data_IF_659719066293
#
_entry.id   IF_659719066293
#
_cell.length_a   1.000
_cell.length_b   1.000
_cell.length_c   1.000
_cell.angle_alpha   90.00
_cell.angle_beta   90.00
_cell.angle_gamma   90.00
#
_symmetry.space_group_name_H-M   'P 1'
#
loop_
_entity.id
_entity.type
_entity.pdbx_description
1 polymer ?
#
# COMPACT_ATOMS: atom_id res chain seq x y z
N UNK A 1 -1.93 10.64 -17.11
CA UNK A 1 -1.55 9.26 -16.30
C UNK A 1 -2.05 9.55 -14.97
N UNK A 2 -1.47 10.62 -14.41
CA UNK A 2 -1.95 11.25 -12.57
C UNK A 2 -3.50 11.69 -12.40
N UNK A 3 -4.12 12.16 -13.65
CA UNK A 3 -5.37 12.77 -13.21
C UNK A 3 -6.37 11.13 -13.85
N UNK A 4 -5.91 10.01 -14.67
CA UNK A 4 -6.28 9.08 -14.41
C UNK A 4 -6.43 7.83 -13.57
N UNK A 5 -5.16 8.13 -12.53
CA UNK A 5 -5.03 7.67 -11.38
C UNK A 5 -6.10 7.66 -10.51
N UNK A 6 -5.66 9.64 -10.11
CA UNK A 6 -6.73 9.72 -9.09
C UNK A 6 -8.14 9.70 -8.80
N UNK A 7 -9.11 8.87 -9.94
CA UNK A 7 -9.92 8.59 -10.37
C UNK A 7 -10.39 7.57 -9.36
N UNK A 8 -9.63 6.86 -9.18
CA UNK A 8 -9.23 5.64 -8.10
C UNK A 8 -9.03 6.01 -6.77
N UNK A 9 -8.50 6.79 -6.48
CA UNK A 9 -7.79 7.46 -4.96
C UNK A 9 -9.30 8.21 -4.38
N UNK A 10 -9.23 7.59 -2.88
CA UNK A 10 -10.62 8.18 -1.66
C UNK A 10 -10.34 10.01 -1.88
N UNK A 11 -11.07 9.97 -2.00
CA UNK A 11 -11.20 12.24 -1.71
C UNK A 11 -10.45 12.86 -0.87
N UNK A 12 -9.87 12.18 0.54
CA UNK A 12 -9.25 12.52 1.49
C UNK A 12 -7.66 12.31 1.03
N UNK A 13 -7.42 11.51 0.09
CA UNK A 13 -6.09 10.88 -0.12
C UNK A 13 -5.99 11.73 -1.75
N UNK A 14 -6.70 12.55 -2.36
CA UNK A 14 -6.26 13.05 -3.73
C UNK A 14 -5.65 14.25 -3.50
N UNK A 15 -4.91 14.05 -2.92
CA UNK A 15 -3.47 15.15 -2.90
C UNK A 15 -2.41 14.89 -3.82
N UNK A 16 -1.94 15.51 -5.09
CA UNK A 16 -1.04 15.55 -6.00
C UNK A 16 -0.62 16.23 -6.08
N UNK A 17 0.86 16.34 -6.94
CA UNK A 17 2.12 16.79 -6.69
C UNK A 17 1.72 18.34 -7.33
N UNK A 18 2.06 19.73 -7.18
CA UNK A 18 1.34 20.83 -7.20
C UNK A 18 1.94 21.30 -8.80
N UNK A 19 3.58 20.90 -9.14
CA UNK A 19 3.68 21.00 -10.42
C UNK A 19 4.48 19.88 -10.56
N UNK A 20 3.71 18.91 -11.50
CA UNK A 20 4.63 17.61 -12.43
C UNK A 20 6.39 17.63 -13.05
N UNK A 21 7.27 17.02 -12.84
CA UNK A 21 8.57 16.80 -12.90
C UNK A 21 9.24 18.59 -12.57
N UNK A 22 8.72 19.07 -11.37
CA UNK A 22 9.70 20.45 -11.19
C UNK A 22 10.14 20.51 -9.41
N UNK A 23 9.57 19.15 -8.84
CA UNK A 23 10.02 19.21 -7.62
C UNK A 23 10.52 17.72 -7.12
N UNK A 24 11.15 17.43 -6.32
CA UNK A 24 11.91 16.07 -6.00
C UNK A 24 11.06 15.61 -5.14
N UNK A 25 10.97 14.24 -5.00
CA UNK A 25 9.97 12.95 -4.39
C UNK A 25 9.86 13.24 -2.97
N UNK A 26 8.21 13.86 -2.28
CA UNK A 26 7.89 13.73 -1.31
C UNK A 26 7.49 12.50 -0.67
N UNK A 27 8.06 11.75 0.66
CA UNK A 27 7.18 10.84 1.21
C UNK A 27 5.83 10.89 1.76
N UNK A 28 4.91 12.08 1.74
CA UNK A 28 4.05 12.68 2.39
C UNK A 28 2.54 12.76 1.21
N UNK A 29 3.36 12.70 0.04
CA UNK A 29 2.38 12.74 -1.29
C UNK A 29 1.82 11.98 -1.95
N UNK A 30 0.83 11.60 -1.77
CA UNK A 30 -0.02 9.78 -2.71
C UNK A 30 0.72 10.15 -4.03
N UNK A 31 0.13 10.40 -4.69
CA UNK A 31 0.47 10.94 -6.42
C UNK A 31 1.11 11.96 -6.87
N UNK A 32 2.84 11.85 -7.04
CA UNK A 32 3.46 12.51 -7.78
C UNK A 32 3.81 12.32 -8.79
N UNK A 33 4.88 12.97 -10.39
CA UNK A 33 5.37 13.18 -11.55
C UNK A 33 6.43 13.57 -11.09
N UNK A 34 7.69 12.56 -11.13
CA UNK A 34 8.74 12.81 -11.34
C UNK A 34 9.91 13.12 -11.94
N UNK A 35 10.60 14.06 -12.28
CA UNK A 35 11.80 13.40 -13.52
C UNK A 35 12.61 11.85 -13.03
N UNK A 36 12.90 11.17 -14.65
CA UNK A 36 13.53 9.73 -14.42
C UNK A 36 14.78 10.01 -13.70
N UNK A 37 15.31 10.81 -13.95
CA UNK A 37 16.71 11.17 -13.17
C UNK A 37 17.01 10.84 -11.51
N UNK A 38 15.83 11.59 -10.71
CA UNK A 38 15.42 11.42 -9.75
C UNK A 38 15.10 10.06 -8.83
N UNK A 39 15.16 9.08 -10.04
CA UNK A 39 14.96 7.65 -9.66
C UNK A 39 15.66 7.10 -8.26
N UNK A 40 16.80 7.06 -8.21
CA UNK A 40 17.92 6.97 -7.18
C UNK A 40 17.16 7.63 -6.17
N UNK A 41 17.13 8.86 -5.48
CA UNK A 41 16.36 9.72 -5.19
C UNK A 41 14.85 9.09 -4.15
N UNK A 42 14.07 8.99 -5.24
CA UNK A 42 13.00 8.14 -4.79
C UNK A 42 13.28 6.66 -4.03
N UNK A 43 14.27 5.83 -4.83
CA UNK A 43 14.31 4.62 -3.82
C UNK A 43 15.26 4.84 -2.28
N UNK A 44 15.45 5.90 -2.59
CA UNK A 44 16.17 6.11 -0.38
C UNK A 44 15.23 7.19 -0.26
N UNK A 45 14.44 8.01 -0.62
CA UNK A 45 13.41 9.04 0.41
C UNK A 45 12.03 8.06 0.30
N UNK A 46 11.75 7.28 -0.52
CA UNK A 46 11.02 5.95 -0.39
C UNK A 46 11.00 5.76 0.92
N UNK A 47 12.25 5.06 1.60
CA UNK A 47 11.82 4.02 2.47
C UNK A 47 11.33 4.98 4.18
N UNK A 48 10.94 6.68 3.97
CA UNK A 48 10.46 7.35 4.72
C UNK A 48 9.29 7.10 4.29
N UNK A 49 8.66 6.60 3.26
CA UNK A 49 7.18 6.97 3.42
C UNK A 49 6.56 6.02 4.12
N UNK A 50 5.49 6.43 4.52
CA UNK A 50 4.69 5.70 5.62
C UNK A 50 3.79 4.13 4.68
N UNK A 51 3.85 3.85 3.57
CA UNK A 51 3.08 3.04 2.51
C UNK A 51 4.15 2.65 1.66
N UNK A 52 4.17 1.37 1.37
CA UNK A 52 4.65 0.66 0.14
C UNK A 52 4.28 1.64 -0.99
N UNK A 53 5.32 1.92 -2.12
CA UNK A 53 5.15 2.48 -3.46
C UNK A 53 5.11 2.01 -4.86
N UNK A 54 4.49 2.79 -5.82
CA UNK A 54 4.67 2.09 -7.00
C UNK A 54 5.16 3.16 -8.07
N UNK A 55 5.56 2.69 -8.92
CA UNK A 55 6.74 3.82 -10.00
C UNK A 55 6.28 2.96 -11.10
N UNK A 56 5.60 4.06 -11.81
CA UNK A 56 5.27 3.88 -12.81
C UNK A 56 5.78 4.50 -14.31
N UNK A 57 7.23 4.01 -14.72
CA UNK A 57 7.77 4.57 -15.76
C UNK A 57 6.96 4.77 -17.47
N UNK A 58 6.60 5.74 -17.65
CA UNK A 58 5.48 5.84 -18.91
C UNK A 58 6.40 5.63 -19.85
N UNK A 59 7.68 6.24 -20.30
CA UNK A 59 8.73 5.58 -21.49
C UNK A 59 8.36 4.28 -21.70
N UNK A 60 9.11 3.42 -20.51
CA UNK A 60 9.70 2.43 -20.58
C UNK A 60 8.50 1.46 -20.75
N UNK A 61 7.44 1.90 -19.99
CA UNK A 61 6.43 0.49 -20.06
C UNK A 61 6.45 -0.32 -18.89
N UNK A 62 6.75 0.34 -17.64
CA UNK A 62 6.93 -0.40 -16.54
C UNK A 62 6.71 -0.06 -15.46
N UNK A 63 5.65 -0.98 -14.52
CA UNK A 63 4.92 -1.08 -13.22
C UNK A 63 5.84 -1.71 -12.35
N UNK A 64 6.89 -0.93 -11.62
CA UNK A 64 7.43 -1.38 -10.01
C UNK A 64 6.79 -1.28 -8.86
N UNK A 65 6.64 -2.19 -8.07
CA UNK A 65 6.47 -1.96 -6.60
C UNK A 65 7.30 -2.22 -6.06
N UNK A 66 7.24 -1.23 -4.77
CA UNK A 66 8.35 -1.69 -3.39
C UNK A 66 8.21 -2.62 -2.83
N UNK A 67 8.96 -2.98 -1.77
CA UNK A 67 9.00 -4.43 -1.04
C UNK A 67 6.88 -3.99 -0.23
N UNK A 68 6.65 -5.29 0.32
CA UNK A 68 4.96 -5.49 1.21
C UNK A 68 5.33 -4.31 2.20
N UNK A 69 3.69 -4.61 2.64
CA UNK A 69 3.85 -3.61 4.42
C UNK A 69 4.68 -4.17 4.87
N UNK A 70 4.96 -5.61 5.18
CA UNK A 70 5.95 -5.68 6.62
C UNK A 70 7.17 -5.22 6.24
N UNK A 71 7.64 -5.70 5.07
CA UNK A 71 8.97 -5.25 4.92
C UNK A 71 9.40 -3.78 4.98
N UNK A 72 8.07 -3.15 4.03
CA UNK A 72 8.53 -1.33 4.05
C UNK A 72 8.51 -0.86 5.40
N UNK A 73 7.74 -1.81 6.52
CA UNK A 73 7.63 -0.96 7.96
C UNK A 73 9.04 -1.02 8.73
N UNK A 74 9.48 -2.60 8.13
CA UNK A 74 10.90 -2.72 8.77
C UNK A 74 11.89 -2.40 8.48
N UNK A 75 11.61 -1.47 7.14
CA UNK A 75 12.73 -0.76 6.37
C UNK A 75 12.42 0.61 6.51
N UNK A 76 11.59 1.31 7.33
CA UNK A 76 10.74 2.66 7.72
C UNK A 76 11.70 2.91 9.14
N UNK A 77 11.61 1.72 10.28
CA UNK A 77 12.00 1.54 11.34
C UNK A 77 13.77 1.31 11.21
N UNK A 78 14.40 0.63 10.37
CA UNK A 78 15.84 0.52 10.26
C UNK A 78 16.39 2.36 10.07
N UNK A 79 15.77 2.83 8.90
CA UNK A 79 15.62 4.06 8.35
C UNK A 79 15.59 5.46 9.59
N UNK A 80 14.99 5.59 10.63
CA UNK A 80 14.35 5.62 11.62
C UNK A 80 15.47 5.96 12.60
N UNK A 81 16.05 5.14 13.42
CA UNK A 81 16.70 4.30 14.07
C UNK A 81 18.37 4.65 13.21
N UNK A 82 18.52 4.73 12.02
CA UNK A 82 20.19 5.24 11.35
C UNK A 82 19.94 6.93 11.49
N UNK A 83 18.58 7.15 11.19
CA UNK A 83 18.98 8.57 11.27
C UNK A 83 18.98 8.93 12.72
N UNK A 84 18.51 8.54 13.58
CA UNK A 84 18.62 9.25 15.30
C UNK A 84 19.99 8.47 16.17
N UNK A 85 20.01 8.05 15.12
CA UNK A 85 21.73 7.52 15.41
C UNK A 85 22.22 8.21 15.26
N UNK A 86 22.43 8.90 13.74
CA UNK A 86 23.43 10.00 13.31
C UNK A 86 22.99 11.09 14.25
N UNK A 87 22.01 11.52 14.45
CA UNK A 87 21.85 13.07 15.62
C UNK A 87 22.42 12.59 17.04
N UNK A 88 22.70 11.90 17.47
CA UNK A 88 23.32 11.27 18.38
C UNK A 88 24.85 10.89 18.33
N UNK A 89 25.07 10.51 17.03
CA UNK A 89 26.65 10.71 16.71
C UNK A 89 27.11 11.75 16.14
N UNK A 90 26.23 13.19 15.90
CA UNK A 90 27.18 14.46 15.93
C UNK A 90 27.88 14.49 17.03
N UNK A 91 27.50 13.57 18.38
CA UNK A 91 28.24 14.35 20.00
C UNK A 91 29.58 13.38 20.09
N UNK A 92 29.85 12.67 19.55
CA UNK A 92 30.96 11.76 19.70
C UNK A 92 31.08 10.50 18.39
N UNK A 93 33.04 10.13 18.11
CA UNK A 93 33.49 9.61 17.61
C UNK A 93 33.40 8.30 16.62
N UNK A 94 33.50 7.95 15.00
CA UNK A 94 33.86 6.73 14.80
C UNK A 94 32.99 5.42 15.24
N UNK A 95 32.21 5.24 13.82
CA UNK A 95 31.59 3.97 13.48
C UNK A 95 31.43 4.17 11.72
N UNK A 96 31.80 2.68 11.64
CA UNK A 96 31.73 1.97 10.10
C UNK A 96 30.13 2.66 9.55
N UNK A 97 30.46 3.07 8.12
CA UNK A 97 28.86 3.94 7.51
C UNK A 97 27.97 2.65 7.70
N UNK A 98 26.74 3.73 8.35
CA UNK A 98 25.74 2.92 8.13
C UNK A 98 25.12 2.38 6.45
N UNK A 99 24.82 1.56 6.48
CA UNK A 99 24.09 1.09 5.02
C UNK A 99 22.70 1.93 5.21
N UNK A 100 22.90 2.91 3.69
CA UNK A 100 21.52 3.33 3.98
C UNK A 100 20.30 2.40 3.12
N UNK A 101 19.37 2.52 4.10
CA UNK A 101 18.70 2.00 3.61
C UNK A 101 17.34 2.14 2.46
N UNK A 102 17.46 1.66 1.24
CA UNK A 102 16.77 2.20 -0.03
C UNK A 102 15.42 0.97 -0.16
N UNK A 103 14.25 1.43 -0.64
CA UNK A 103 13.56 0.43 -1.17
C UNK A 103 14.14 -0.22 -2.56
N UNK A 104 13.70 -1.48 -2.90
CA UNK A 104 13.82 -2.66 -3.64
C UNK A 104 12.68 -2.20 -4.58
N UNK A 105 12.66 -2.10 -5.77
CA UNK A 105 11.66 -2.20 -6.88
C UNK A 105 11.49 -3.34 -7.57
N UNK A 106 10.46 -4.20 -7.49
CA UNK A 106 10.01 -5.86 -7.88
C UNK A 106 8.69 -5.43 -9.26
N UNK A 107 8.91 -6.44 -10.05
CA UNK A 107 7.17 -6.31 -10.97
C UNK A 107 6.15 -6.60 -10.06
N UNK A 108 5.15 -5.55 -10.39
CA UNK A 108 4.07 -6.18 -10.03
C UNK A 108 3.02 -6.85 -10.70
N UNK A 109 2.25 -7.72 -10.24
CA UNK A 109 1.07 -8.75 -10.52
C UNK A 109 0.07 -8.20 -11.07
N UNK A 110 -0.60 -8.07 -11.85
CA UNK A 110 -2.32 -7.29 -12.06
C UNK A 110 -2.96 -8.48 -11.37
N UNK A 111 -4.28 -6.90 -10.84
CA UNK A 111 -5.35 -7.85 -10.09
C UNK A 111 -6.43 -8.52 -11.20
N UNK A 112 -6.85 -9.48 -10.89
CA UNK A 112 -7.58 -9.87 -11.90
C UNK A 112 -8.96 -9.34 -12.22
N UNK A 113 -9.39 -8.56 -11.09
CA UNK A 113 -10.67 -7.75 -11.03
C UNK A 113 -10.25 -5.89 -11.93
N UNK A 114 -9.06 -5.48 -11.86
CA UNK A 114 -8.47 -4.63 -12.35
C UNK A 114 -8.95 -5.25 -13.95
N UNK A 115 -8.15 -6.24 -14.50
CA UNK A 115 -7.91 -6.41 -15.72
C UNK A 115 -9.14 -6.55 -15.86
N UNK A 116 -10.44 -7.39 -15.47
CA UNK A 116 -11.74 -7.17 -15.84
C UNK A 116 -12.42 -6.34 -15.71
N UNK A 117 -12.43 -4.93 -14.93
CA UNK A 117 -12.62 -4.09 -14.79
C UNK A 117 -12.22 -2.99 -16.13
N UNK A 118 -10.85 -3.31 -16.83
CA UNK A 118 -10.64 -2.45 -18.18
C UNK A 118 -11.57 -2.72 -19.33
N UNK A 119 -10.73 -4.20 -19.22
CA UNK A 119 -12.09 -5.00 -20.32
C UNK A 119 -13.41 -4.31 -20.80
N UNK A 120 -14.14 -3.99 -19.59
CA UNK A 120 -15.44 -3.92 -19.27
C UNK A 120 -15.87 -2.55 -19.51
N UNK A 121 -14.38 -1.12 -19.19
CA UNK A 121 -14.85 -0.53 -19.78
C UNK A 121 -14.58 0.09 -20.80
N UNK A 122 -13.79 -0.55 -21.19
CA UNK A 122 -13.56 -0.36 -23.10
C UNK A 122 -14.78 -0.82 -24.06
N UNK A 123 -15.84 -1.60 -23.69
CA UNK A 123 -17.02 -1.62 -24.18
C UNK A 123 -18.03 -0.76 -23.99
N UNK A 124 -18.13 0.23 -22.85
CA UNK A 124 -18.92 1.30 -21.78
C UNK A 124 -18.67 2.25 -23.05
N UNK A 125 -20.01 2.71 -23.55
CA UNK A 125 -20.28 4.36 -24.43
C UNK A 125 -18.95 5.11 -24.01
N UNK A 126 -18.17 5.84 -24.61
CA UNK A 126 -17.06 7.15 -24.42
C UNK A 126 -18.21 8.23 -23.62
N UNK A 127 -19.35 8.14 -23.00
CA UNK A 127 -19.96 9.39 -22.14
C UNK A 127 -19.85 9.09 -20.51
N UNK A 128 -19.12 10.27 -20.81
CA UNK A 128 -18.40 10.41 -19.02
C UNK A 128 -19.10 9.99 -18.01
N UNK A 129 -20.29 10.50 -17.76
CA UNK A 129 -21.39 9.76 -16.86
C UNK A 129 -21.55 8.36 -16.56
N UNK A 130 -21.77 7.21 -17.75
CA UNK A 130 -21.30 6.12 -17.76
C UNK A 130 -20.29 5.78 -17.82
N UNK A 131 -19.35 6.17 -17.77
CA UNK A 131 -17.60 5.62 -17.38
C UNK A 131 -16.95 6.07 -15.99
N UNK A 132 -17.85 7.35 -15.26
CA UNK A 132 -17.58 7.38 -14.31
C UNK A 132 -18.44 6.90 -13.34
N UNK A 133 -19.72 6.80 -13.70
CA UNK A 133 -20.47 5.61 -12.72
C UNK A 133 -19.64 4.18 -12.33
N UNK A 134 -19.01 3.53 -13.86
CA UNK A 134 -18.71 2.62 -13.48
C UNK A 134 -17.39 2.52 -12.57
N UNK A 135 -16.53 3.58 -13.11
CA UNK A 135 -15.35 3.93 -12.30
C UNK A 135 -15.86 3.82 -10.50
N UNK A 136 -16.81 4.58 -10.03
CA UNK A 136 -17.31 4.23 -8.60
C UNK A 136 -17.84 2.73 -7.93
N UNK A 137 -18.77 2.40 -9.05
CA UNK A 137 -18.97 1.23 -8.87
C UNK A 137 -17.89 -0.12 -8.26
N UNK A 138 -16.85 0.13 -9.47
CA UNK A 138 -15.54 -0.41 -9.04
C UNK A 138 -15.01 -0.35 -7.70
N UNK A 139 -14.85 1.24 -7.77
CA UNK A 139 -13.72 1.16 -6.04
C UNK A 139 -15.09 1.22 -4.98
N UNK A 140 -16.62 0.90 -5.23
CA UNK A 140 -17.20 0.54 -4.02
C UNK A 140 -17.17 -1.00 -3.87
N UNK A 141 -16.91 -1.62 -4.58
CA UNK A 141 -16.94 -2.83 -5.06
C UNK A 141 -15.35 -3.37 -3.72
N UNK A 142 -14.08 -2.80 -4.25
CA UNK A 142 -12.93 -2.43 -3.31
C UNK A 142 -13.11 -2.35 -1.83
N UNK A 143 -13.96 -1.03 -2.06
CA UNK A 143 -14.37 -1.05 -0.43
C UNK A 143 -15.17 -2.06 0.07
N UNK A 144 -16.23 -2.14 -0.07
CA UNK A 144 -17.13 -3.50 -0.07
C UNK A 144 -16.08 -4.76 0.79
N UNK A 145 -15.17 -5.21 -0.04
CA UNK A 145 -14.24 -6.12 0.07
C UNK A 145 -13.58 -5.70 1.01
N UNK A 146 -12.56 -4.34 1.53
CA UNK A 146 -11.96 -4.38 2.71
C UNK A 146 -12.86 -4.04 3.97
N UNK A 147 -13.91 -3.67 3.59
CA UNK A 147 -14.99 -3.86 5.00
C UNK A 147 -15.48 -5.06 5.61
N UNK A 148 -15.61 -6.02 4.43
CA UNK A 148 -16.01 -7.64 4.60
C UNK A 148 -14.48 -8.16 5.49
N UNK A 149 -13.44 -7.36 4.67
CA UNK A 149 -12.48 -8.78 5.26
C UNK A 149 -12.01 -7.71 6.92
N UNK A 150 -12.18 -6.77 7.17
CA UNK A 150 -12.04 -6.12 8.80
C UNK A 150 -13.18 -6.39 9.42
N UNK A 151 -14.11 -7.28 9.25
CA UNK A 151 -15.89 -7.77 10.15
C UNK A 151 -15.26 -9.06 9.99
N UNK A 152 -14.71 -9.72 8.99
CA UNK A 152 -14.27 -10.91 9.57
C UNK A 152 -13.17 -11.47 10.64
N UNK A 153 -12.22 -10.36 10.15
CA UNK A 153 -10.82 -10.21 11.12
C UNK A 153 -11.39 -10.23 12.83
N UNK A 154 -12.02 -8.96 12.48
CA UNK A 154 -12.88 -8.52 13.96
C UNK A 154 -13.32 -9.56 14.47
N UNK A 155 -14.34 -10.48 13.80
CA UNK A 155 -15.18 -11.37 14.26
C UNK A 155 -14.40 -12.71 14.74
N UNK A 156 -13.47 -13.21 13.92
CA UNK A 156 -12.73 -14.31 13.96
C UNK A 156 -11.56 -14.03 15.42
N UNK A 157 -11.13 -12.79 15.47
CA UNK A 157 -10.43 -12.35 16.73
C UNK A 157 -11.02 -12.04 17.84
N UNK A 158 -12.35 -12.26 18.10
CA UNK A 158 -12.58 -12.17 19.74
C UNK A 158 -12.72 -13.09 20.50
N UNK A 159 -11.99 -12.66 21.25
CA UNK A 159 -12.00 -13.94 22.32
C UNK A 159 -12.82 -14.86 22.57
N UNK A 160 -13.28 -15.75 22.65
CA UNK A 160 -14.59 -16.42 23.35
C UNK A 160 -14.32 -16.22 24.83
N UNK A 161 -15.96 -16.28 25.11
CA UNK A 161 -16.60 -16.02 26.57
C UNK A 161 -16.26 -16.78 27.71
N UNK A 162 -16.00 -18.34 26.65
CA UNK A 162 -15.44 -19.30 27.01
C UNK A 162 -13.72 -19.14 27.99
N UNK A 163 -12.88 -18.79 27.67
CA UNK A 163 -11.44 -18.36 28.13
C UNK A 163 -11.37 -16.99 29.41
N UNK A 164 -11.70 -17.70 30.25
CA UNK A 164 -10.98 -17.41 31.78
C UNK A 164 -9.77 -17.08 31.95
N UNK A 165 -8.25 -17.61 30.98
CA UNK A 165 -7.33 -17.77 31.02
C UNK A 165 -6.38 -16.75 30.26
N UNK A 166 -6.36 -16.85 29.03
CA UNK A 166 -5.52 -16.15 28.38
C UNK A 166 -6.05 -15.01 27.40
N UNK A 167 -5.41 -13.34 27.73
CA UNK A 167 -5.72 -12.82 26.41
C UNK A 167 -4.96 -12.68 25.15
N UNK A 168 -4.86 -13.71 24.74
CA UNK A 168 -4.44 -13.90 23.43
C UNK A 168 -5.79 -14.55 22.68
N UNK A 169 -7.10 -13.89 21.78
CA UNK A 169 -7.60 -14.55 21.09
C UNK A 169 -7.09 -15.59 20.26
N UNK A 170 -7.85 -16.15 20.46
CA UNK A 170 -7.33 -17.82 19.28
C UNK A 170 -6.88 -17.98 18.16
N UNK A 171 -5.67 -18.38 17.47
CA UNK A 171 -5.60 -18.87 16.61
C UNK A 171 -6.19 -18.72 15.19
N UNK A 172 -6.64 -17.53 15.05
CA UNK A 172 -6.78 -16.88 13.66
C UNK A 172 -5.75 -17.12 12.44
N UNK A 173 -5.71 -17.29 11.20
CA UNK A 173 -5.08 -17.51 9.97
C UNK A 173 -5.67 -17.00 9.30
N UNK A 174 -4.03 -16.29 8.67
CA UNK A 174 -4.95 -15.10 7.27
C UNK A 174 -5.13 -16.15 6.08
N UNK A 175 -4.59 -17.40 5.85
CA UNK A 175 -5.13 -18.29 4.30
C UNK A 175 -7.01 -18.55 4.58
N UNK A 176 -7.00 -19.11 5.32
CA UNK A 176 -8.75 -19.62 5.81
C UNK A 176 -9.56 -18.14 5.20
N UNK A 177 -9.26 -16.85 6.13
CA UNK A 177 -9.87 -15.24 6.22
C UNK A 177 -9.44 -15.48 4.74
N UNK A 178 -8.84 -14.96 4.04
CA UNK A 178 -8.22 -14.97 2.13
C UNK A 178 -9.17 -15.83 1.72
N UNK A 179 -9.76 -17.31 1.96
CA UNK A 179 -10.44 -18.16 1.05
C UNK A 179 -11.81 -17.32 1.02
N UNK A 180 -12.32 -17.43 2.53
CA UNK A 180 -13.74 -16.99 2.67
C UNK A 180 -13.80 -16.00 1.80
N UNK A 181 -13.38 -14.90 1.77
CA UNK A 181 -13.26 -13.57 0.97
C UNK A 181 -12.92 -13.75 -0.41
N UNK A 182 -12.61 -14.57 -1.17
CA UNK A 182 -12.47 -14.83 -2.15
C UNK A 182 -11.32 -14.02 -2.75
N UNK A 183 -9.97 -14.21 -1.67
CA UNK A 183 -8.80 -13.36 -1.83
C UNK A 183 -7.87 -14.49 -1.42
N UNK A 184 -7.93 -15.00 -2.69
CA UNK A 184 -6.65 -16.20 -3.13
C UNK A 184 -5.90 -15.54 -3.87
N UNK A 185 -5.86 -14.77 -4.85
CA UNK A 185 -5.03 -13.94 -5.52
C UNK A 185 -3.88 -12.95 -4.55
N UNK A 186 -2.66 -12.79 -4.66
CA UNK A 186 -2.11 -12.12 -3.94
C UNK A 186 -2.41 -10.38 -4.34
N UNK A 187 -2.56 -10.19 -5.37
CA UNK A 187 -2.56 -8.62 -5.93
C UNK A 187 -4.43 -7.81 -5.42
N UNK A 188 -4.75 -9.07 -5.42
CA UNK A 188 -6.40 -8.78 -4.99
C UNK A 188 -6.34 -8.84 -3.47
N UNK A 189 -6.00 -9.63 -2.69
CA UNK A 189 -5.44 -9.50 -1.23
C UNK A 189 -4.68 -8.32 -0.94
N UNK A 190 -3.49 -7.68 -1.78
CA UNK A 190 -3.03 -6.33 -1.13
C UNK A 190 -3.87 -4.88 -1.78
N UNK A 191 -4.81 -5.13 -2.97
CA UNK A 191 -5.19 -4.09 -3.01
C UNK A 191 -6.51 -3.56 -1.99
N UNK A 192 -7.35 -5.12 -1.23
CA UNK A 192 -8.40 -4.69 -0.75
C UNK A 192 -7.73 -4.77 0.60
N UNK A 193 -5.97 -4.97 0.62
CA UNK A 193 -5.89 -4.50 2.28
C UNK A 193 -5.23 -3.09 2.19
N UNK A 194 -4.51 -2.70 1.55
CA UNK A 194 -4.40 -1.50 1.14
C UNK A 194 -6.15 -0.43 1.16
N UNK A 195 -6.73 -0.72 0.77
CA UNK A 195 -8.16 -0.34 1.15
C UNK A 195 -8.73 -0.17 2.29
N UNK A 196 -8.54 -1.71 3.29
CA UNK A 196 -8.73 -1.90 5.00
C UNK A 196 -7.94 -1.20 5.49
N UNK A 197 -6.72 -0.87 5.21
CA UNK A 197 -6.37 0.31 6.04
C UNK A 197 -6.39 1.62 5.89
N UNK A 198 -6.69 1.93 5.01
CA UNK A 198 -7.44 2.99 5.09
C UNK A 198 -8.56 3.83 5.60
N UNK A 199 -9.70 2.74 5.40
CA UNK A 199 -10.82 2.39 6.56
C UNK A 199 -10.81 2.34 7.96
N UNK A 200 -9.52 1.04 7.99
CA UNK A 200 -9.22 1.16 9.48
C UNK A 200 -7.73 0.91 9.73
N UNK A 201 -6.63 2.28 10.37
CA UNK A 201 -5.89 2.05 10.57
C UNK A 201 -5.40 1.24 11.53
N UNK A 202 -3.97 0.45 11.18
CA UNK A 202 -2.91 -0.55 11.79
C UNK A 202 -3.71 -2.35 11.53
N UNK A 203 -4.83 -2.08 10.78
CA UNK A 203 -5.31 -3.05 10.59
C UNK A 203 -4.11 -4.21 9.72
N UNK A 204 -3.42 -3.42 8.70
CA UNK A 204 -2.28 -3.97 8.21
C UNK A 204 -0.88 -4.85 8.88
N UNK A 205 -0.40 -3.63 10.08
CA UNK A 205 -0.05 -4.11 10.85
C UNK A 205 -0.45 -5.59 11.85
N UNK A 206 -1.86 -5.49 11.97
CA UNK A 206 -2.13 -6.25 12.91
C UNK A 206 -2.07 -7.63 12.18
N UNK A 207 -2.81 -8.01 11.18
CA UNK A 207 -2.43 -8.66 10.37
C UNK A 207 -1.46 -9.38 9.95
N UNK A 208 -0.58 -8.54 9.73
CA UNK A 208 0.98 -8.85 9.29
C UNK A 208 1.97 -9.77 10.52
N UNK A 209 1.72 -8.94 11.89
CA UNK A 209 2.65 -9.20 13.12
C UNK A 209 2.09 -10.94 13.23
N UNK A 210 0.38 -11.08 13.14
CA UNK A 210 -0.44 -12.48 13.28
C UNK A 210 0.06 -13.50 12.49
N UNK A 211 0.72 -13.06 11.19
CA UNK A 211 1.14 -14.42 10.64
C UNK A 211 2.47 -14.20 9.83
N UNK A 212 3.49 -13.62 10.45
CA UNK A 212 4.76 -13.70 10.20
C UNK A 212 5.32 -13.36 8.80
N UNK A 213 4.60 -12.84 8.39
CA UNK A 213 4.78 -12.45 6.23
C UNK A 213 5.61 -11.36 6.20
#
# INVERSE_FOLDING_TARGET
>A
MLLTLYLFVAPEWQWLCIKPFQFSYSPYLRLQAIQRIELITVMYAGAESHWPLTVIDLDRQIVCTSSPHPKHRALKLLKQKNDITQILKRTDVDFKDPIIPKIELRNCHADPRVTNFLIRMDLLPFERSARLGFIRQFRLMIENSARALIAYIQDISEPDSSYKQHTTSSRWSLWPARKSLDLVSNASFLVTLAEAERILPEIADFICESNNL
#
